data_IF_000126579771
#
_entry.id   IF_000126579771
#
_cell.length_a   1.000
_cell.length_b   1.000
_cell.length_c   1.000
_cell.angle_alpha   90.00
_cell.angle_beta   90.00
_cell.angle_gamma   90.00
#
_symmetry.space_group_name_H-M   'P 1'
#
loop_
_entity.id
_entity.type
_entity.pdbx_description
1 polymer ?
#
# COMPACT_ATOMS: atom_id res chain seq x y z
N UNK A 1 5.65 -8.94 26.80
CA UNK A 1 4.94 -9.10 25.97
C UNK A 1 5.14 -7.82 25.16
N UNK A 2 3.88 -6.74 25.95
CA UNK A 2 4.45 -5.17 25.28
C UNK A 2 5.50 -4.75 24.95
N UNK A 3 6.85 -5.23 25.72
CA UNK A 3 8.00 -5.39 24.93
C UNK A 3 8.82 -5.69 23.24
N UNK A 4 7.93 -6.63 23.45
CA UNK A 4 8.10 -7.38 22.06
C UNK A 4 6.98 -6.99 21.21
N UNK A 5 5.86 -6.40 21.56
CA UNK A 5 4.96 -5.42 20.47
C UNK A 5 5.90 -4.48 20.13
N UNK A 6 6.47 -3.83 20.98
CA UNK A 6 6.67 -2.23 20.36
C UNK A 6 7.98 -2.66 19.44
N UNK A 7 9.18 -3.71 19.88
CA UNK A 7 10.01 -4.07 19.29
C UNK A 7 9.62 -4.19 17.51
N UNK A 8 8.70 -5.06 17.14
CA UNK A 8 8.31 -5.48 16.25
C UNK A 8 7.48 -3.72 15.27
N UNK A 9 6.90 -2.95 16.58
CA UNK A 9 6.18 -1.87 15.75
C UNK A 9 7.56 -0.80 15.41
N UNK A 10 8.27 -0.84 16.11
CA UNK A 10 9.43 0.06 15.96
C UNK A 10 10.38 -0.28 14.42
N UNK A 11 10.56 -2.03 14.16
CA UNK A 11 11.11 -2.44 12.98
C UNK A 11 10.53 -2.31 11.79
N UNK A 12 8.59 -2.36 11.76
CA UNK A 12 7.80 -1.80 10.72
C UNK A 12 7.74 -0.23 10.42
N UNK A 13 7.99 0.68 11.64
CA UNK A 13 8.13 1.93 11.40
C UNK A 13 8.90 2.67 10.77
N UNK A 14 10.57 1.32 11.31
CA UNK A 14 11.57 1.93 10.49
C UNK A 14 12.09 1.66 8.93
N UNK A 15 11.35 0.48 8.42
CA UNK A 15 11.13 -0.59 7.39
C UNK A 15 10.27 0.85 6.35
N UNK A 16 8.96 1.21 6.75
CA UNK A 16 8.46 1.95 6.13
C UNK A 16 8.96 3.49 5.55
N UNK A 17 9.43 4.48 6.83
CA UNK A 17 10.28 5.48 6.84
C UNK A 17 11.35 5.42 5.94
N UNK A 18 12.36 4.23 6.08
CA UNK A 18 13.24 4.29 5.01
C UNK A 18 13.13 3.94 3.70
N UNK A 19 11.80 3.44 3.18
CA UNK A 19 11.27 2.69 1.60
C UNK A 19 12.05 1.19 1.64
N UNK A 20 11.77 0.49 3.03
CA UNK A 20 12.65 -0.28 2.30
C UNK A 20 11.58 -1.68 2.71
N UNK A 21 10.69 -1.43 1.54
CA UNK A 21 9.50 -2.63 1.61
C UNK A 21 9.44 -2.41 0.18
N UNK A 22 8.11 -3.61 -0.09
CA UNK A 22 8.19 -3.91 -1.08
C UNK A 22 6.31 -3.93 -1.32
N UNK A 23 5.15 -3.50 -2.13
CA UNK A 23 3.91 -3.43 -2.48
C UNK A 23 3.36 -5.17 -2.90
N UNK A 24 2.94 -5.81 -2.29
CA UNK A 24 2.50 -7.09 -2.59
C UNK A 24 0.99 -6.87 -3.62
N UNK A 25 1.12 -6.60 -4.73
CA UNK A 25 0.14 -6.04 -5.91
C UNK A 25 -1.32 -7.19 -5.53
N UNK A 26 -0.91 -8.35 -5.63
CA UNK A 26 -1.97 -9.49 -5.96
C UNK A 26 -2.41 -9.58 -4.83
N UNK A 27 -2.01 -9.26 -3.76
CA UNK A 27 -2.58 -9.37 -2.25
C UNK A 27 -3.74 -7.90 -1.84
N UNK A 28 -3.12 -6.90 -2.65
CA UNK A 28 -3.39 -5.59 -2.27
C UNK A 28 -4.95 -5.45 -2.86
N UNK A 29 -6.29 -4.82 -2.06
CA UNK A 29 -7.46 -4.42 -3.07
C UNK A 29 -7.78 -3.06 -2.94
N UNK A 30 -9.05 -2.81 -3.13
CA UNK A 30 -9.35 -1.24 -3.13
C UNK A 30 -9.73 -1.20 -2.08
N UNK A 31 -8.89 -1.48 -0.90
CA UNK A 31 -9.55 -0.67 0.30
C UNK A 31 -8.30 -1.07 1.32
N UNK A 32 -7.22 -1.79 0.29
CA UNK A 32 -6.21 -2.91 1.44
C UNK A 32 -4.55 -2.40 0.93
N UNK A 33 -3.90 -1.89 1.29
CA UNK A 33 -2.40 -2.06 0.94
C UNK A 33 -1.59 -3.36 1.63
N UNK A 34 -0.91 -4.08 0.75
CA UNK A 34 -0.01 -5.09 1.61
C UNK A 34 1.56 -4.71 1.44
N UNK A 35 2.53 -4.50 2.22
CA UNK A 35 3.38 -4.17 2.22
C UNK A 35 4.79 -5.85 2.53
N UNK A 36 5.21 -5.74 2.27
CA UNK A 36 6.39 -6.86 2.15
C UNK A 36 8.01 -6.70 2.60
N UNK A 37 7.61 -6.68 3.43
CA UNK A 37 9.28 -6.58 4.17
C UNK A 37 10.23 -7.37 4.60
N UNK A 38 11.64 -7.41 4.08
CA UNK A 38 12.49 -8.25 3.97
C UNK A 38 11.95 -10.04 2.99
N UNK A 39 10.97 -9.75 2.09
CA UNK A 39 10.42 -10.71 1.55
C UNK A 39 9.82 -11.62 2.43
N UNK A 40 9.42 -11.60 3.50
CA UNK A 40 8.78 -11.90 4.63
C UNK A 40 8.17 -11.24 5.35
N UNK A 41 8.25 -10.68 5.77
CA UNK A 41 6.94 -9.80 6.24
C UNK A 41 5.79 -9.36 5.62
N UNK A 42 4.48 -9.60 6.01
CA UNK A 42 3.23 -8.92 5.66
C UNK A 42 2.56 -8.12 6.04
N UNK A 43 2.44 -6.85 5.99
CA UNK A 43 1.82 -5.93 6.50
C UNK A 43 0.77 -5.11 5.94
N UNK A 44 -0.73 -5.60 6.44
CA UNK A 44 -1.98 -5.38 5.89
C UNK A 44 -1.82 -3.84 6.28
N UNK A 45 -1.87 -2.66 5.23
CA UNK A 45 -2.47 -0.96 5.79
C UNK A 45 -4.27 -1.01 4.98
N UNK A 46 -4.73 -0.81 6.07
CA UNK A 46 -6.32 -0.37 5.59
C UNK A 46 -6.09 1.42 5.10
N UNK A 47 -6.69 1.02 3.54
CA UNK A 47 -6.74 2.83 3.41
C UNK A 47 -7.95 3.13 2.53
N UNK A 48 -8.17 4.06 2.17
CA UNK A 48 -8.89 4.41 1.12
C UNK A 48 -8.57 4.83 0.32
N UNK A 49 -9.49 4.07 -1.06
CA UNK A 49 -8.24 3.97 -2.41
C UNK A 49 -8.35 5.13 -3.02
N UNK A 50 -9.58 5.97 -3.03
CA UNK A 50 -9.91 7.25 -3.58
C UNK A 50 -10.24 8.42 -2.62
N UNK A 51 -9.88 9.66 -2.98
CA UNK A 51 -9.74 10.71 -2.21
C UNK A 51 -11.39 11.15 -1.80
N UNK A 52 -12.34 10.42 -2.69
CA UNK A 52 -13.96 10.79 -2.27
C UNK A 52 -14.27 9.21 -1.22
N UNK A 53 -13.36 8.42 -0.76
CA UNK A 53 -13.77 7.47 -0.13
C UNK A 53 -12.88 7.72 1.12
N UNK A 54 -12.26 9.12 1.29
CA UNK A 54 -11.05 8.91 2.75
C UNK A 54 -11.88 9.60 3.90
N UNK A 55 -13.10 10.35 3.29
CA UNK A 55 -13.89 11.02 4.35
C UNK A 55 -14.63 10.06 5.16
N UNK A 56 -14.75 8.38 4.94
CA UNK A 56 -15.24 7.31 5.47
C UNK A 56 -14.29 6.73 6.12
N UNK A 57 -12.98 7.14 6.31
CA UNK A 57 -12.17 6.40 7.04
C UNK A 57 -11.79 6.83 8.32
N UNK A 58 -12.04 7.74 8.45
CA UNK A 58 -11.86 8.76 9.93
C UNK A 58 -12.79 7.80 10.82
N UNK A 59 -13.85 8.13 10.83
CA UNK A 59 -14.97 7.54 11.33
C UNK A 59 -15.40 5.80 11.49
N UNK A 60 -14.10 5.06 10.41
CA UNK A 60 -14.70 3.68 10.39
C UNK A 60 -13.94 2.77 11.78
N UNK A 61 -14.66 2.49 12.90
CA UNK A 61 -13.79 1.92 14.19
C UNK A 61 -13.32 0.46 13.11
N UNK A 62 -12.80 0.03 12.59
CA UNK A 62 -11.78 -0.57 12.32
C UNK A 62 -10.07 -0.54 12.39
N UNK A 63 -9.85 -0.69 13.85
CA UNK A 63 -8.27 -0.93 14.35
C UNK A 63 -7.27 -1.02 12.71
N UNK A 64 -6.47 -0.26 12.68
CA UNK A 64 -5.58 0.12 11.43
C UNK A 64 -4.48 -0.30 12.63
N UNK A 65 -3.28 -1.10 11.73
CA UNK A 65 -1.90 -0.80 13.02
C UNK A 65 -1.60 0.77 12.79
N UNK A 66 -1.23 1.35 12.18
CA UNK A 66 -1.18 2.76 12.65
C UNK A 66 -1.75 3.56 13.83
N UNK A 67 -3.08 2.88 14.44
CA UNK A 67 -3.80 2.58 15.60
C UNK A 67 -3.02 2.08 16.92
N UNK A 68 -2.64 0.83 16.36
CA UNK A 68 -1.77 0.61 17.23
C UNK A 68 0.13 0.95 18.01
N UNK A 69 -0.05 1.40 19.09
CA UNK A 69 1.15 1.93 19.62
C UNK A 69 1.30 3.06 19.55
N UNK A 70 2.26 3.81 20.15
CA UNK A 70 2.59 5.27 20.10
C UNK A 70 3.09 5.64 18.44
N UNK A 71 2.10 5.95 17.58
CA UNK A 71 2.50 6.23 16.49
C UNK A 71 2.50 8.20 16.85
N UNK A 72 3.32 8.88 16.92
CA UNK A 72 3.10 10.42 16.73
C UNK A 72 1.93 10.77 15.63
N UNK A 73 1.07 11.54 15.46
CA UNK A 73 0.35 12.45 14.71
C UNK A 73 1.30 12.80 13.81
N UNK A 74 2.64 12.88 13.43
CA UNK A 74 3.50 13.09 12.56
C UNK A 74 4.35 12.12 11.45
N UNK A 75 3.67 11.39 12.52
CA UNK A 75 4.79 9.78 11.93
C UNK A 75 3.52 9.20 10.93
N UNK A 76 2.01 9.08 11.21
CA UNK A 76 0.97 8.95 10.99
C UNK A 76 0.71 9.66 9.17
N UNK A 77 0.77 10.92 8.91
CA UNK A 77 1.07 11.97 8.30
C UNK A 77 2.11 11.24 7.62
N UNK A 78 3.13 11.17 7.62
CA UNK A 78 4.28 10.37 6.75
C UNK A 78 3.70 9.22 6.10
N UNK A 79 3.81 7.99 6.82
CA UNK A 79 3.24 7.03 6.63
C UNK A 79 1.96 7.15 5.63
N UNK A 80 1.09 7.68 6.02
CA UNK A 80 -0.16 8.01 4.89
C UNK A 80 0.01 8.45 3.64
N UNK A 81 1.04 9.89 3.69
CA UNK A 81 1.39 10.18 1.89
C UNK A 81 2.10 9.43 1.46
N UNK A 82 3.29 8.28 2.09
CA UNK A 82 3.94 7.70 1.44
C UNK A 82 2.96 6.32 0.87
N UNK A 83 2.40 5.50 1.81
CA UNK A 83 0.98 5.21 1.43
C UNK A 83 0.60 5.29 0.31
N UNK A 84 0.02 6.52 0.47
CA UNK A 84 -1.04 6.89 -0.71
C UNK A 84 -0.57 7.41 -2.45
N UNK A 85 0.91 7.84 -2.14
CA UNK A 85 1.81 8.30 -3.03
C UNK A 85 2.17 7.17 -3.64
N UNK A 86 2.46 6.02 -2.79
CA UNK A 86 3.15 5.12 -3.17
C UNK A 86 1.96 4.30 -4.61
N UNK A 87 1.32 4.04 -3.50
CA UNK A 87 -0.36 3.81 -4.43
C UNK A 87 -0.93 4.16 -5.64
N UNK A 88 -0.87 5.54 -5.54
CA UNK A 88 -1.02 6.60 -7.28
C UNK A 88 -0.25 6.12 -7.49
N UNK A 89 1.48 5.98 -7.94
CA UNK A 89 2.04 6.11 -8.56
C UNK A 89 2.21 4.07 -9.14
N UNK A 90 1.94 2.90 -8.10
CA UNK A 90 1.67 1.98 -8.59
C UNK A 90 0.45 1.60 -9.23
N UNK A 91 -0.80 2.15 -9.56
CA UNK A 91 -2.50 1.86 -10.04
C UNK A 91 -1.78 2.59 -11.62
N UNK A 92 -0.89 3.72 -11.82
CA UNK A 92 -0.26 4.20 -13.30
C UNK A 92 0.58 3.30 -13.76
N UNK A 93 1.46 2.74 -12.66
CA UNK A 93 2.10 1.66 -13.22
C UNK A 93 1.31 0.10 -13.76
N UNK A 94 0.49 -0.11 -13.56
CA UNK A 94 -0.64 -0.97 -13.78
C UNK A 94 -1.57 -1.03 -15.06
N UNK A 95 -1.90 0.39 -15.04
CA UNK A 95 -3.12 1.38 -15.87
C UNK A 95 -1.62 1.05 -17.28
N UNK A 96 -0.49 1.29 -17.00
CA UNK A 96 0.58 1.51 -18.18
C UNK A 96 1.24 0.10 -19.03
N UNK A 97 0.82 -0.88 -18.05
CA UNK A 97 1.36 -2.15 -18.28
C UNK A 97 0.14 -2.83 -18.96
N UNK A 98 -1.34 -3.01 -18.37
CA UNK A 98 -2.33 -3.13 -19.22
C UNK A 98 -2.76 -2.85 -20.49
N UNK A 99 -2.05 -1.78 -20.62
CA UNK A 99 -2.27 -0.64 -22.04
C UNK A 99 -0.98 -1.43 -23.10
N UNK A 100 0.21 -1.47 -22.50
CA UNK A 100 1.13 -2.37 -23.07
C UNK A 100 0.56 -3.24 -23.81
N UNK A 101 0.24 -4.17 -22.84
CA UNK A 101 -0.43 -5.59 -22.97
C UNK A 101 -1.64 -5.36 -24.33
N UNK A 102 -2.33 -4.47 -23.99
CA UNK A 102 -3.95 -4.59 -25.13
C UNK A 102 -3.32 -3.98 -26.20
N UNK A 103 -2.27 -3.40 -26.55
CA UNK A 103 -1.45 -2.74 -27.87
C UNK A 103 -1.13 -3.87 -28.56
N UNK A 104 -0.29 -4.60 -27.76
CA UNK A 104 0.45 -5.93 -28.27
C UNK A 104 -0.51 -7.25 -28.56
N UNK A 105 -1.59 -7.35 -28.08
CA UNK A 105 -3.09 -7.99 -28.45
C UNK A 105 -3.70 -7.63 -29.47
N UNK A 106 -3.86 -6.42 -29.84
CA UNK A 106 -4.14 -5.62 -30.75
C UNK A 106 -2.85 -5.72 -32.13
N UNK A 107 -2.01 -5.72 -31.94
CA UNK A 107 -1.12 -5.99 -33.19
C UNK A 107 -1.17 -6.86 -33.50
N UNK A 108 -1.32 -8.58 -32.83
CA UNK A 108 -1.27 -9.79 -33.34
C UNK A 108 -2.49 -9.75 -34.48
N UNK A 109 -3.73 -9.54 -33.58
CA UNK A 109 -5.28 -9.36 -34.44
C UNK A 109 -5.13 -8.62 -36.14
N UNK A 110 -4.21 -7.83 -35.65
CA UNK A 110 -3.96 -7.03 -37.11
C UNK A 110 -2.99 -7.94 -37.73
N UNK A 111 -1.99 -8.30 -37.17
CA UNK A 111 -1.11 -9.54 -38.60
C UNK A 111 -1.72 -10.79 -39.08
N UNK A 112 -2.88 -10.88 -38.12
CA UNK A 112 -3.96 -12.42 -38.49
C UNK A 112 -4.36 -12.09 -39.71
N UNK A 113 -4.93 -10.83 -40.43
CA UNK A 113 -6.20 -10.26 -41.26
C UNK A 113 -5.48 -9.59 -42.38
#
# INVERSE_FOLDING_TARGET
MEEKIKEVQEYFISKILNEEFEVSVEKSSKHILVLVIDEKYEFSIWAANNVEDRAQYFDFPCGNFITLGEFSDELKEVVEKYVVEYRSMHENRLKKKRIEELELELKELRSEK
#
